data_IF_754398294167
#
_entry.id   IF_754398294167
#
_cell.length_a   1.000
_cell.length_b   1.000
_cell.length_c   1.000
_cell.angle_alpha   90.00
_cell.angle_beta   90.00
_cell.angle_gamma   90.00
#
_symmetry.space_group_name_H-M   'P 1'
#
loop_
_entity.id
_entity.type
_entity.pdbx_description
1 polymer ?
#
# COMPACT_ATOMS: atom_id res chain seq x y z
N UNK A 1 -19.35 24.06 -7.90
CA UNK A 1 -18.02 23.32 -7.56
C UNK A 1 -17.89 22.61 -6.30
N UNK A 2 -17.73 21.91 -6.13
CA UNK A 2 -17.24 21.03 -4.64
C UNK A 2 -15.72 21.85 -4.61
N UNK A 3 -15.31 22.60 -3.49
CA UNK A 3 -14.23 22.85 -3.42
C UNK A 3 -13.53 21.71 -2.75
N UNK A 4 -11.95 21.70 -3.06
CA UNK A 4 -10.84 21.01 -2.97
C UNK A 4 -10.70 20.67 -1.69
N UNK A 5 -10.70 19.11 -0.98
CA UNK A 5 -10.89 18.93 0.35
C UNK A 5 -9.41 19.25 0.65
N UNK A 6 -9.12 19.79 1.75
CA UNK A 6 -7.83 19.63 2.70
C UNK A 6 -7.41 18.59 2.95
N UNK A 7 -5.89 18.51 3.59
CA UNK A 7 -5.16 17.43 3.30
C UNK A 7 -5.68 16.30 4.72
N UNK A 8 -6.63 16.66 5.75
CA UNK A 8 -7.14 16.61 6.73
C UNK A 8 -8.56 15.78 6.40
N UNK A 9 -9.04 16.40 6.08
CA UNK A 9 -10.80 16.07 5.67
C UNK A 9 -10.12 15.02 4.79
N UNK A 10 -9.10 15.02 3.54
CA UNK A 10 -8.89 13.98 2.81
C UNK A 10 -8.59 12.55 3.81
N UNK A 11 -7.36 12.77 4.50
CA UNK A 11 -7.02 11.84 5.20
C UNK A 11 -8.28 10.58 6.15
N UNK A 12 -9.21 12.15 6.72
CA UNK A 12 -10.27 11.48 7.37
C UNK A 12 -10.97 10.41 6.71
N UNK A 13 -11.44 11.00 5.28
CA UNK A 13 -12.39 10.17 4.40
C UNK A 13 -11.66 8.36 3.55
N UNK A 14 -10.20 8.75 3.84
CA UNK A 14 -9.16 7.66 3.57
C UNK A 14 -9.34 6.37 4.32
N UNK A 15 -9.03 7.23 5.96
CA UNK A 15 -9.36 6.36 7.17
C UNK A 15 -10.71 5.50 7.84
N UNK A 16 -11.84 6.31 7.42
CA UNK A 16 -13.04 5.64 7.23
C UNK A 16 -13.69 4.58 6.32
N UNK A 17 -12.97 4.71 5.44
CA UNK A 17 -13.23 3.38 3.85
C UNK A 17 -11.89 2.32 4.06
N UNK A 18 -12.54 1.58 3.78
CA UNK A 18 -11.86 -0.30 3.80
C UNK A 18 -10.57 -0.27 2.67
N UNK A 19 -11.30 0.39 1.55
CA UNK A 19 -10.56 0.51 0.23
C UNK A 19 -10.47 1.50 -0.23
N UNK A 20 -9.25 1.76 -0.68
CA UNK A 20 -9.13 3.34 -1.42
C UNK A 20 -8.42 2.75 -3.04
N UNK A 21 -8.98 3.52 -4.33
CA UNK A 21 -8.87 3.29 -5.55
C UNK A 21 -7.44 3.89 -5.49
N UNK A 22 -6.01 3.42 -5.99
CA UNK A 22 -4.99 4.20 -5.88
C UNK A 22 -4.45 3.28 -7.51
N UNK A 23 -5.05 3.59 -8.22
CA UNK A 23 -4.39 3.65 -9.87
C UNK A 23 -3.32 4.34 -10.27
N UNK A 24 -2.49 3.73 -10.75
CA UNK A 24 -1.12 5.06 -11.55
C UNK A 24 -1.64 5.99 -11.85
N UNK A 25 -0.57 6.93 -12.20
CA UNK A 25 -0.67 8.69 -11.98
C UNK A 25 0.65 8.73 -13.45
N UNK A 26 1.20 9.65 -13.20
CA UNK A 26 2.03 10.39 -13.91
C UNK A 26 3.16 8.76 -14.21
N UNK A 27 3.28 8.21 -13.25
CA UNK A 27 4.35 7.03 -12.71
C UNK A 27 3.95 5.93 -12.53
N UNK A 28 4.46 4.77 -12.26
CA UNK A 28 3.73 3.03 -12.04
C UNK A 28 3.81 3.20 -9.93
N UNK A 29 4.17 3.92 -9.41
CA UNK A 29 4.43 4.23 -8.12
C UNK A 29 2.80 5.72 -8.03
N UNK A 30 2.35 5.53 -6.47
CA UNK A 30 1.24 6.28 -6.55
C UNK A 30 1.40 6.99 -4.70
N UNK A 31 1.56 8.45 -4.30
CA UNK A 31 1.61 8.28 -3.17
C UNK A 31 0.56 7.81 -2.67
N UNK A 32 -0.91 7.88 -3.06
CA UNK A 32 -2.37 7.12 -2.23
C UNK A 32 -2.41 5.95 -1.91
N UNK A 33 -1.28 5.37 -2.76
CA UNK A 33 -1.01 4.02 -2.11
C UNK A 33 -0.31 3.55 -0.35
N UNK A 34 0.57 4.90 -0.51
CA UNK A 34 1.24 4.19 0.54
C UNK A 34 0.27 5.45 2.06
N UNK A 35 -0.67 6.13 1.32
CA UNK A 35 -1.16 7.36 2.46
C UNK A 35 -2.60 6.22 2.72
N UNK A 36 -3.20 5.14 1.96
CA UNK A 36 -4.03 4.38 2.33
C UNK A 36 -3.14 3.15 2.99
N UNK A 37 -2.08 2.70 3.19
CA UNK A 37 -1.89 1.86 3.98
C UNK A 37 -1.55 2.32 5.58
N UNK A 38 -1.05 4.00 5.40
CA UNK A 38 -0.72 4.03 6.42
C UNK A 38 -2.17 4.59 7.38
N UNK A 39 -3.33 4.84 6.69
CA UNK A 39 -4.31 5.39 7.30
C UNK A 39 -5.30 4.13 7.47
N UNK A 40 -4.73 2.70 6.99
CA UNK A 40 -5.80 1.30 7.33
C UNK A 40 -6.15 0.89 6.86
N UNK A 41 -6.35 1.29 5.79
CA UNK A 41 -7.22 1.07 4.04
C UNK A 41 -6.78 0.34 3.44
N UNK A 42 -7.62 -0.77 2.91
CA UNK A 42 -6.50 -1.63 1.72
C UNK A 42 -6.52 -0.48 0.11
N UNK A 43 -4.98 -0.65 -0.10
CA UNK A 43 -4.93 -0.18 -1.50
C UNK A 43 -5.88 -1.00 -2.86
N UNK A 44 -6.31 -0.45 -3.91
CA UNK A 44 -6.90 -1.06 -4.75
C UNK A 44 -5.83 -0.28 -5.92
N UNK A 45 -4.91 -1.00 -7.13
CA UNK A 45 -4.51 -0.92 -8.11
C UNK A 45 -4.63 -1.44 -8.85
N UNK A 46 -4.77 -0.64 -10.00
CA UNK A 46 -4.78 -1.23 -11.69
C UNK A 46 -2.98 -1.85 -11.84
N UNK A 47 -3.43 -2.92 -12.77
CA UNK A 47 -2.17 -3.62 -12.77
C UNK A 47 -1.76 -3.00 -14.11
N UNK A 48 0.22 -2.77 -13.93
CA UNK A 48 0.47 -2.52 -14.89
C UNK A 48 1.56 -2.86 -15.76
N UNK A 49 0.84 -4.56 -15.08
CA UNK A 49 2.01 -5.46 -16.27
C UNK A 49 3.95 -4.97 -16.04
N UNK A 50 4.31 -4.42 -15.16
CA UNK A 50 5.68 -4.62 -14.63
C UNK A 50 6.16 -5.18 -13.80
N UNK A 51 7.01 -5.34 -12.98
CA UNK A 51 7.71 -5.82 -12.27
C UNK A 51 7.48 -5.27 -10.55
N UNK A 52 6.94 -3.96 -10.82
CA UNK A 52 6.17 -2.96 -9.45
C UNK A 52 4.96 -3.81 -9.04
N UNK A 53 4.17 -4.36 -10.16
CA UNK A 53 3.03 -5.19 -9.31
C UNK A 53 3.57 -6.33 -8.91
N UNK A 54 4.78 -7.08 -9.22
CA UNK A 54 5.31 -8.55 -8.17
C UNK A 54 5.78 -7.84 -7.02
N UNK A 55 6.66 -6.91 -6.82
CA UNK A 55 7.03 -6.43 -5.79
C UNK A 55 5.76 -6.28 -4.77
N UNK A 56 4.97 -5.09 -5.42
CA UNK A 56 4.02 -4.82 -4.34
C UNK A 56 3.27 -6.19 -3.84
N UNK A 57 2.46 -7.04 -4.55
CA UNK A 57 1.93 -7.69 -4.26
C UNK A 57 2.51 -9.08 -3.64
N UNK A 58 3.93 -8.78 -3.59
CA UNK A 58 4.70 -9.57 -2.11
C UNK A 58 5.04 -9.10 -1.18
N UNK A 59 4.85 -7.76 -0.85
CA UNK A 59 5.05 -6.75 0.54
C UNK A 59 4.12 -5.87 1.04
N UNK A 60 3.75 -5.78 0.16
CA UNK A 60 2.34 -5.10 0.89
C UNK A 60 0.77 -5.51 0.78
N UNK A 61 -0.23 -5.38 1.74
CA UNK A 61 -1.44 -5.78 1.91
C UNK A 61 -2.22 -4.94 1.03
N UNK A 62 -2.22 -5.40 -0.53
CA UNK A 62 -2.68 -4.23 -1.66
C UNK A 62 -3.62 -5.50 -2.67
N UNK A 63 -4.46 -5.01 -2.87
CA UNK A 63 -5.12 -5.82 -4.30
C UNK A 63 -4.88 -4.94 -5.69
N UNK A 64 -4.46 -5.80 -6.33
CA UNK A 64 -4.49 -5.71 -7.56
C UNK A 64 -5.26 -5.74 -8.70
N UNK A 65 -6.37 -5.47 -9.57
CA UNK A 65 -6.82 -5.74 -10.57
C UNK A 65 -6.33 -5.43 -12.16
N UNK A 66 -6.25 -6.24 -13.18
CA UNK A 66 -6.00 -5.99 -14.59
C UNK A 66 -6.93 -4.98 -15.17
N UNK A 67 -8.05 -5.10 -14.48
CA UNK A 67 -9.18 -3.39 -14.83
C UNK A 67 -10.33 -3.68 -14.15
N UNK A 68 -11.15 -2.09 -13.62
CA UNK A 68 -11.69 -2.14 -13.19
C UNK A 68 -13.42 -3.02 -13.17
N UNK A 69 -13.57 -3.51 -14.31
CA UNK A 69 -14.53 -4.36 -14.42
C UNK A 69 -14.64 -5.36 -13.31
N UNK A 70 -13.36 -5.85 -13.15
CA UNK A 70 -13.40 -7.04 -12.22
C UNK A 70 -13.35 -6.80 -10.67
N UNK A 71 -13.58 -5.42 -10.71
CA UNK A 71 -14.54 -4.83 -9.29
C UNK A 71 -15.76 -5.41 -8.94
N UNK A 72 -15.79 -5.83 -8.07
CA UNK A 72 -17.57 -6.63 -7.53
C UNK A 72 -17.14 -6.62 -5.57
N UNK A 73 -18.32 -5.96 -5.01
CA UNK A 73 -19.22 -5.97 -3.82
C UNK A 73 -18.23 -7.58 -3.24
N UNK A 74 -18.79 -8.35 -4.05
CA UNK A 74 -18.48 -9.52 -3.53
C UNK A 74 -17.22 -10.18 -3.53
N UNK A 75 -16.02 -10.02 -4.54
CA UNK A 75 -15.01 -9.71 -4.58
C UNK A 75 -14.30 -8.87 -3.33
N UNK A 76 -14.56 -8.08 -2.80
CA UNK A 76 -13.86 -6.97 -1.90
C UNK A 76 -14.57 -7.86 -0.55
N UNK A 77 -15.28 -8.35 -0.56
CA UNK A 77 -15.92 -9.38 0.53
C UNK A 77 -14.91 -10.16 1.24
N UNK A 78 -14.57 -11.12 -0.24
CA UNK A 78 -14.39 -12.08 -0.43
C UNK A 78 -12.64 -11.77 0.33
N UNK A 79 -11.97 -10.46 -0.18
CA UNK A 79 -10.45 -10.27 0.13
C UNK A 79 -10.54 -9.84 1.16
N UNK A 80 -11.24 -9.38 1.73
CA UNK A 80 -11.29 -8.45 2.59
C UNK A 80 -10.57 -8.51 4.12
N UNK A 81 -11.42 -10.42 4.18
CA UNK A 81 -10.44 -10.47 6.25
C UNK A 81 -8.85 -11.04 5.73
N UNK A 82 -8.84 -11.63 3.98
CA UNK A 82 -6.93 -11.94 4.23
C UNK A 82 -6.27 -10.58 4.42
N UNK A 83 -6.62 -9.47 3.53
CA UNK A 83 -6.61 -8.66 3.18
C UNK A 83 -6.24 -7.76 4.46
N UNK A 84 -7.24 -7.55 5.82
CA UNK A 84 -7.09 -7.10 6.81
C UNK A 84 -5.68 -8.14 7.67
N UNK A 85 -5.70 -8.96 7.63
CA UNK A 85 -5.23 -9.86 8.51
C UNK A 85 -3.50 -9.82 7.79
N UNK A 86 -3.31 -9.20 6.56
CA UNK A 86 -1.98 -8.93 6.54
C UNK A 86 -1.44 -7.72 6.50
N UNK A 87 -2.12 -7.11 6.42
CA UNK A 87 -2.19 -5.46 7.41
C UNK A 87 -1.99 -5.52 8.93
N UNK A 88 -2.95 -5.85 9.36
CA UNK A 88 -2.32 -6.14 10.97
C UNK A 88 -1.09 -6.74 11.07
N UNK A 89 -0.51 -7.91 10.14
CA UNK A 89 0.50 -8.94 10.32
C UNK A 89 1.37 -8.08 10.34
N UNK A 90 1.63 -6.87 9.14
CA UNK A 90 2.78 -5.78 8.49
C UNK A 90 2.29 -4.85 9.99
N UNK A 91 1.19 -4.49 10.56
CA UNK A 91 1.48 -3.46 11.42
C UNK A 91 2.17 -3.50 13.10
N UNK A 92 2.09 -5.12 13.36
CA UNK A 92 2.93 -5.78 14.52
C UNK A 92 4.10 -5.70 14.50
N UNK A 93 4.97 -5.85 13.24
CA UNK A 93 6.38 -5.70 13.07
C UNK A 93 6.94 -4.64 12.30
N UNK A 94 7.10 -3.57 13.42
CA UNK A 94 7.14 -2.30 12.90
C UNK A 94 8.96 -2.18 11.77
N UNK A 95 9.47 -2.72 12.66
CA UNK A 95 10.73 -3.20 11.73
C UNK A 95 10.84 -4.08 10.51
N UNK A 96 9.84 -5.20 10.37
CA UNK A 96 9.77 -5.80 8.95
C UNK A 96 8.45 -4.87 8.63
N UNK A 97 7.96 -3.93 8.35
CA UNK A 97 7.32 -3.08 7.85
C UNK A 97 8.34 -1.76 6.99
N UNK A 98 8.31 -1.95 5.82
CA UNK A 98 8.67 -1.04 4.93
C UNK A 98 8.22 0.80 5.14
N UNK A 99 6.30 0.92 5.66
CA UNK A 99 6.06 1.89 6.18
C UNK A 99 6.74 2.69 7.59
N UNK A 100 7.79 1.93 7.90
CA UNK A 100 8.16 2.72 8.74
C UNK A 100 9.73 3.07 9.18
N UNK A 101 10.23 4.25 9.66
CA UNK A 101 11.14 4.36 9.90
C UNK A 101 12.05 3.13 10.55
N UNK A 102 11.72 2.43 11.65
CA UNK A 102 12.59 1.36 11.79
C UNK A 102 12.81 0.43 11.01
N UNK A 103 11.96 -0.34 9.89
CA UNK A 103 11.98 -0.84 8.78
C UNK A 103 13.66 -0.47 8.17
N UNK A 104 13.73 1.03 7.60
CA UNK A 104 14.77 1.50 7.16
C UNK A 104 16.24 1.88 8.08
N UNK A 105 15.76 2.30 9.11
CA UNK A 105 17.08 1.71 10.12
C UNK A 105 17.73 1.02 9.74
N UNK A 106 16.94 -0.40 10.50
CA UNK A 106 17.29 -1.74 10.35
C UNK A 106 18.14 -2.09 9.21
N UNK A 107 17.55 -1.56 7.84
CA UNK A 107 17.62 -1.85 6.61
C UNK A 107 19.01 -1.66 6.54
N UNK A 108 19.21 -0.04 6.56
CA UNK A 108 20.59 0.58 5.99
C UNK A 108 21.77 -0.18 7.40
N UNK A 109 21.79 -0.25 8.68
CA UNK A 109 22.45 -0.74 9.57
C UNK A 109 23.54 -2.30 8.86
N UNK A 110 21.67 -3.02 9.04
CA UNK A 110 22.85 -3.94 7.99
C UNK A 110 23.48 -4.19 6.47
N UNK A 111 22.85 -3.21 6.17
CA UNK A 111 23.96 -2.83 5.24
C UNK A 111 25.56 -2.79 5.21
N UNK A 112 25.56 -1.89 5.97
CA UNK A 112 26.68 -1.12 6.66
C UNK A 112 27.71 -2.31 7.88
N UNK A 113 26.69 -2.96 7.91
CA UNK A 113 27.51 -4.18 9.05
C UNK A 113 28.10 -5.08 7.83
N UNK A 114 27.41 -5.36 6.60
CA UNK A 114 27.92 -6.41 5.62
C UNK A 114 29.17 -5.56 4.82
N UNK A 115 29.57 -4.61 4.98
CA UNK A 115 30.76 -3.67 4.39
C UNK A 115 30.50 -2.73 3.10
N UNK A 116 28.44 -2.66 2.89
CA UNK A 116 27.96 -1.54 1.91
C UNK A 116 27.76 -2.61 1.04
N UNK A 117 26.98 -1.71 -0.18
CA UNK A 117 26.71 -2.55 -1.06
C UNK A 117 27.78 -3.23 -1.76
N UNK A 118 27.71 -4.15 -2.67
CA UNK A 118 28.53 -4.65 -3.48
C UNK A 118 28.06 -3.88 -4.74
N UNK A 119 28.59 -2.82 -5.59
CA UNK A 119 28.52 -1.64 -6.43
C UNK A 119 29.14 -2.00 -7.82
#
# INVERSE_FOLDING_TARGET
EKGSLTQDEYRGEVAVHRYVFCPPGNGLDTHRTYEALQMGAVPVLLATNKALDALYAQHLPLLIVSELSQLSLSLLEAQYPRLLRAMEAMWRRPEGNPLTRAYWERHVRGVLERGGYDL
#
